data_IF_883499516146
#
_entry.id   IF_883499516146
#
_cell.length_a   1.000
_cell.length_b   1.000
_cell.length_c   1.000
_cell.angle_alpha   90.00
_cell.angle_beta   90.00
_cell.angle_gamma   90.00
#
_symmetry.space_group_name_H-M   'P 1'
#
loop_
_entity.id
_entity.type
_entity.pdbx_description
1 polymer ?
#
# COMPACT_ATOMS: atom_id res chain seq x y z
N UNK A 1 -0.73 -8.19 6.68
CA UNK A 1 -0.43 -7.37 7.85
C UNK A 1 0.63 -8.10 8.75
N UNK A 2 0.88 -9.00 8.84
CA UNK A 2 1.97 -9.86 9.66
C UNK A 2 3.37 -9.58 8.94
N UNK A 3 3.24 -9.82 7.41
CA UNK A 3 4.19 -9.48 6.69
C UNK A 3 5.27 -8.38 6.48
N UNK A 4 3.84 -7.21 6.29
CA UNK A 4 4.23 -5.45 6.37
C UNK A 4 4.68 -5.14 7.87
N UNK A 5 4.10 -6.01 9.23
CA UNK A 5 4.86 -5.45 10.38
C UNK A 5 6.27 -6.28 10.25
N UNK A 6 6.57 -7.38 9.77
CA UNK A 6 7.96 -7.88 9.77
C UNK A 6 8.99 -7.44 9.21
N UNK A 7 8.35 -6.36 8.04
CA UNK A 7 9.11 -5.67 7.11
C UNK A 7 9.53 -4.01 7.50
N UNK A 8 8.19 -3.61 8.54
CA UNK A 8 8.26 -2.59 9.58
C UNK A 8 9.45 -2.94 10.31
N UNK A 9 9.84 -3.43 10.63
CA UNK A 9 10.85 -4.12 11.88
C UNK A 9 12.16 -4.52 11.04
N UNK A 10 12.59 -4.43 9.97
CA UNK A 10 13.84 -4.85 9.25
C UNK A 10 13.83 -6.66 9.53
N UNK A 11 13.11 -7.38 9.74
CA UNK A 11 12.65 -8.92 9.90
C UNK A 11 12.31 -9.22 8.48
N UNK A 12 11.93 -8.61 7.45
CA UNK A 12 11.75 -9.45 6.55
C UNK A 12 11.99 -8.04 5.66
N UNK A 13 13.22 -8.39 4.63
CA UNK A 13 13.36 -7.70 2.90
C UNK A 13 12.29 -7.03 2.24
N UNK A 14 12.63 -6.16 1.42
CA UNK A 14 11.60 -5.10 0.80
C UNK A 14 11.39 -6.40 -0.20
N UNK A 15 12.13 -7.10 -0.67
CA UNK A 15 11.97 -8.11 -1.80
C UNK A 15 11.29 -9.60 -1.20
N UNK A 16 10.94 -9.95 -0.05
CA UNK A 16 10.55 -10.73 0.83
C UNK A 16 9.27 -10.21 1.00
N UNK A 17 8.79 -9.07 1.70
CA UNK A 17 7.66 -8.27 1.42
C UNK A 17 6.97 -8.68 -0.02
N UNK A 18 7.36 -7.88 -1.29
CA UNK A 18 6.88 -7.94 -2.37
C UNK A 18 6.54 -9.04 -2.58
N UNK A 19 7.51 -10.29 -2.64
CA UNK A 19 7.24 -11.75 -2.98
C UNK A 19 5.90 -12.09 -2.57
N UNK A 20 5.86 -11.92 -1.59
CA UNK A 20 4.47 -12.22 -0.31
C UNK A 20 3.12 -11.04 -0.89
N UNK A 21 3.58 -10.47 -1.56
CA UNK A 21 2.57 -9.46 -1.95
C UNK A 21 2.12 -9.85 -3.32
N UNK A 22 2.76 -9.85 -4.37
CA UNK A 22 2.80 -10.94 -5.13
C UNK A 22 1.96 -12.19 -5.43
N UNK A 23 2.49 -12.87 -4.60
CA UNK A 23 1.78 -14.38 -4.37
C UNK A 23 0.19 -13.93 -3.43
N UNK A 24 0.15 -12.80 -2.80
CA UNK A 24 -1.10 -12.69 -2.39
C UNK A 24 -2.65 -12.30 -3.14
N UNK A 25 -1.59 -11.19 -4.33
CA UNK A 25 -2.55 -10.95 -5.37
C UNK A 25 -2.51 -12.26 -6.43
N UNK A 26 -2.01 -13.16 -6.79
CA UNK A 26 -1.68 -13.90 -7.39
C UNK A 26 -3.45 -14.98 -6.65
N UNK A 27 -3.11 -15.01 -5.29
CA UNK A 27 -4.10 -16.11 -4.95
C UNK A 27 -5.53 -15.48 -5.03
N UNK A 28 -5.68 -13.89 -4.88
CA UNK A 28 -6.75 -13.43 -4.79
C UNK A 28 -7.15 -13.26 -6.16
N UNK A 29 -6.62 -12.90 -7.52
CA UNK A 29 -7.50 -12.93 -8.72
C UNK A 29 -7.67 -14.39 -9.01
N UNK A 30 -6.88 -15.57 -8.68
CA UNK A 30 -7.48 -17.08 -8.86
C UNK A 30 -9.21 -16.98 -8.24
N UNK A 31 -8.98 -16.62 -7.28
CA UNK A 31 -10.12 -16.88 -6.35
C UNK A 31 -11.33 -16.49 -7.01
N UNK A 32 -11.22 -14.65 -7.89
CA UNK A 32 -12.19 -14.08 -8.27
C UNK A 32 -12.51 -15.01 -9.84
N UNK A 33 -11.55 -15.77 -10.25
CA UNK A 33 -11.79 -16.29 -11.50
C UNK A 33 -12.68 -17.70 -11.02
N UNK A 34 -12.25 -18.41 -10.12
CA UNK A 34 -13.22 -19.05 -9.85
C UNK A 34 -14.56 -19.08 -9.24
N UNK A 35 -15.09 -17.76 -8.74
CA UNK A 35 -16.41 -17.33 -8.43
C UNK A 35 -17.10 -16.68 -9.35
N UNK A 36 -16.55 -16.47 -10.91
CA UNK A 36 -16.83 -16.15 -11.80
C UNK A 36 -17.15 -14.50 -11.87
N UNK A 37 -15.96 -13.83 -11.59
CA UNK A 37 -16.19 -12.53 -11.46
C UNK A 37 -15.67 -11.68 -12.76
N UNK A 38 -16.29 -10.97 -13.48
CA UNK A 38 -16.52 -10.50 -14.64
C UNK A 38 -14.92 -9.64 -14.78
N UNK A 39 -14.77 -8.82 -14.03
CA UNK A 39 -13.72 -7.58 -14.02
C UNK A 39 -12.85 -7.79 -12.76
N UNK A 40 -11.66 -8.59 -13.15
CA UNK A 40 -10.87 -8.72 -11.75
C UNK A 40 -10.37 -7.22 -10.78
N UNK A 41 -10.41 -7.59 -9.85
CA UNK A 41 -9.20 -6.47 -9.59
C UNK A 41 -8.18 -6.87 -8.64
N UNK A 42 -7.03 -6.78 -8.65
CA UNK A 42 -5.23 -6.78 -7.94
C UNK A 42 -5.88 -7.23 -6.44
N UNK A 43 -6.53 -6.41 -5.92
CA UNK A 43 -7.02 -6.52 -4.22
C UNK A 43 -5.98 -5.56 -3.46
N UNK A 44 -5.18 -4.37 -4.39
CA UNK A 44 -4.35 -3.89 -3.42
C UNK A 44 -3.68 -4.73 -2.18
N UNK A 45 -3.06 -5.51 -2.18
CA UNK A 45 -2.55 -6.35 -1.22
C UNK A 45 -0.88 -4.95 -0.90
N UNK A 46 -0.60 -4.54 -1.59
CA UNK A 46 0.54 -3.96 -1.55
C UNK A 46 0.58 -2.21 -1.05
N UNK A 47 -0.86 -2.09 -0.89
CA UNK A 47 -1.33 -1.32 -0.47
C UNK A 47 -1.97 -0.97 1.56
N UNK A 48 -0.88 0.06 2.67
CA UNK A 48 -1.31 -0.35 3.55
C UNK A 48 -2.65 0.95 4.08
N UNK A 49 -2.50 2.12 3.40
CA UNK A 49 -3.47 3.07 3.33
C UNK A 49 -3.70 3.84 1.90
N UNK A 50 -4.92 4.01 1.30
CA UNK A 50 -4.95 4.77 -0.08
C UNK A 50 -4.53 6.21 -0.11
N UNK A 51 -4.35 6.85 0.90
CA UNK A 51 -3.80 8.42 0.89
C UNK A 51 -2.14 8.14 0.61
N UNK A 52 -1.93 7.38 1.81
CA UNK A 52 -0.14 7.43 2.30
C UNK A 52 0.52 6.55 1.24
N UNK A 53 -0.12 5.64 0.60
CA UNK A 53 0.75 5.02 -0.40
C UNK A 53 1.38 5.86 -1.55
N UNK A 54 0.08 6.90 -1.94
CA UNK A 54 0.84 7.50 -3.09
C UNK A 54 1.37 8.38 -2.72
N UNK A 55 1.30 9.41 -1.59
CA UNK A 55 2.06 10.40 -0.96
C UNK A 55 3.46 10.03 -0.74
N UNK A 56 3.75 8.74 -0.36
CA UNK A 56 5.59 8.02 -0.23
C UNK A 56 5.94 7.96 -1.48
N UNK A 57 5.28 8.06 -2.83
CA UNK A 57 5.69 8.35 -3.84
C UNK A 57 5.78 9.25 -4.70
N UNK A 58 5.05 10.56 -4.30
CA UNK A 58 4.44 11.71 -5.08
C UNK A 58 5.65 12.97 -3.85
N UNK A 59 6.57 13.64 -4.94
CA UNK A 59 7.29 14.73 -4.67
C UNK A 59 6.65 15.59 -3.66
N UNK A 60 7.04 16.43 -2.36
CA UNK A 60 6.07 17.74 -1.89
C UNK A 60 5.48 17.46 -1.06
N UNK A 61 5.48 15.64 -0.73
CA UNK A 61 4.36 15.63 0.90
C UNK A 61 5.54 14.66 1.74
N UNK A 62 4.58 15.04 2.76
CA UNK A 62 5.70 14.44 4.03
C UNK A 62 4.48 14.13 4.79
N UNK A 63 5.03 12.97 5.91
CA UNK A 63 4.19 11.80 6.55
C UNK A 63 4.27 12.35 8.04
N UNK A 64 3.10 13.02 8.37
CA UNK A 64 2.57 13.27 9.65
C UNK A 64 2.65 12.15 11.03
N UNK A 65 3.18 12.82 12.34
CA UNK A 65 2.54 12.18 13.30
C UNK A 65 1.26 10.87 13.29
N UNK A 66 0.77 10.48 14.30
CA UNK A 66 -0.31 10.00 14.58
C UNK A 66 -1.69 11.07 14.91
N UNK A 67 -2.27 11.36 14.15
CA UNK A 67 -3.77 12.08 14.35
C UNK A 67 -4.90 11.27 14.42
N UNK A 68 -5.48 11.50 15.73
CA UNK A 68 -6.68 10.82 16.29
C UNK A 68 -8.11 10.75 14.88
N UNK A 69 -8.46 10.40 14.31
CA UNK A 69 -9.57 10.23 13.45
C UNK A 69 -10.78 9.88 14.39
N UNK A 70 -11.43 8.63 14.49
CA UNK A 70 -12.43 8.50 15.36
C UNK A 70 -11.80 7.63 15.94
N UNK A 71 -12.82 7.61 17.60
CA UNK A 71 -12.71 6.76 18.57
C UNK A 71 -11.19 6.92 19.22
N UNK A 72 -10.85 5.59 19.13
CA UNK A 72 -9.37 5.22 19.88
C UNK A 72 -8.02 4.65 18.05
N UNK A 73 -8.75 5.14 17.19
CA UNK A 73 -8.00 4.97 15.89
C UNK A 73 -7.64 6.43 15.67
N UNK A 74 -5.93 5.78 15.11
CA UNK A 74 -5.30 6.91 14.76
C UNK A 74 -4.21 6.54 13.42
N UNK A 75 -3.98 7.41 12.82
CA UNK A 75 -3.52 7.61 11.38
C UNK A 75 -2.69 8.37 11.12
N UNK A 76 -1.25 8.00 10.21
CA UNK A 76 -0.64 9.34 9.82
C UNK A 76 -1.33 9.87 8.47
N UNK A 77 -1.09 10.88 8.16
CA UNK A 77 -1.78 11.27 7.27
C UNK A 77 -0.61 12.43 6.20
N UNK A 78 -0.90 12.61 4.92
CA UNK A 78 0.10 13.39 4.38
C UNK A 78 0.02 14.65 4.28
N UNK A 79 0.75 15.01 4.21
CA UNK A 79 0.88 16.63 4.25
C UNK A 79 1.27 17.47 3.02
N UNK A 80 1.08 18.39 2.00
CA UNK A 80 1.39 18.74 1.20
C UNK A 80 2.03 19.88 1.59
N UNK A 81 3.93 19.49 0.93
CA UNK A 81 4.71 20.84 1.72
C UNK A 81 5.00 21.99 0.66
N UNK A 82 4.81 21.59 -0.78
CA UNK A 82 5.88 21.90 -1.68
C UNK A 82 4.79 21.75 -2.94
N UNK A 83 5.25 22.19 -4.13
CA UNK A 83 4.73 21.30 -5.07
C UNK A 83 4.63 19.87 -5.45
N UNK A 84 3.34 19.66 -5.93
CA UNK A 84 3.52 17.86 -6.04
C UNK A 84 4.28 17.71 -7.21
N UNK A 85 4.89 16.63 -7.59
CA UNK A 85 5.64 16.03 -8.83
C UNK A 85 5.39 14.29 -8.89
N UNK A 86 4.98 13.85 -9.69
CA UNK A 86 5.17 12.33 -9.90
C UNK A 86 6.53 12.17 -10.09
N UNK A 87 7.66 11.31 -9.68
CA UNK A 87 8.56 10.97 -9.88
C UNK A 87 8.68 9.68 -10.99
N UNK A 88 7.42 8.83 -11.08
CA UNK A 88 7.63 8.09 -11.93
C UNK A 88 6.17 7.10 -12.11
N UNK A 89 5.83 5.85 -12.56
CA UNK A 89 4.79 4.96 -12.15
C UNK A 89 4.93 4.99 -10.78
N UNK A 90 3.41 4.82 -10.19
CA UNK A 90 3.48 4.34 -8.47
C UNK A 90 2.82 2.89 -8.87
N UNK A 91 1.65 2.13 -9.41
CA UNK A 91 0.64 1.11 -9.22
C UNK A 91 1.08 0.36 -10.42
N UNK A 92 1.96 0.48 -11.56
CA UNK A 92 1.68 -0.16 -12.69
C UNK A 92 2.65 -1.63 -12.58
N UNK A 93 3.47 -1.51 -11.86
CA UNK A 93 4.15 -3.16 -11.42
C UNK A 93 3.57 -3.98 -10.92
N UNK A 94 2.67 -4.00 -10.59
CA UNK A 94 1.53 -5.08 -9.73
C UNK A 94 0.45 -5.46 -10.97
#
# INVERSE_FOLDING_TARGET
>A
MRARTKASKGELSEEGLRALEEKATAEWIKFQEEIGIDIPVDGEQYRGDMATYFAENIDGTEISGLVRSYGNRYYKKPIIVDELRRKGPISVDW
#
